data_IF_984942090741
#
_entry.id   IF_984942090741
#
_cell.length_a   1.000
_cell.length_b   1.000
_cell.length_c   1.000
_cell.angle_alpha   90.00
_cell.angle_beta   90.00
_cell.angle_gamma   90.00
#
_symmetry.space_group_name_H-M   'P 1'
#
loop_
_entity.id
_entity.type
_entity.pdbx_description
1 polymer ?
#
# COMPACT_ATOMS: atom_id res chain seq x y z
N UNK A 1 21.74 2.28 -60.05
CA UNK A 1 22.28 1.96 -58.85
C UNK A 1 21.62 2.79 -57.21
N UNK A 2 20.68 3.30 -56.90
CA UNK A 2 20.63 4.34 -55.92
C UNK A 2 20.53 3.65 -54.89
N UNK A 3 21.23 2.70 -54.18
CA UNK A 3 20.95 2.27 -52.88
C UNK A 3 21.83 3.06 -51.62
N UNK A 4 22.74 3.82 -52.19
CA UNK A 4 23.72 4.69 -50.84
C UNK A 4 22.83 5.68 -50.37
N UNK A 5 21.76 6.27 -51.05
CA UNK A 5 21.16 7.86 -50.79
C UNK A 5 20.32 7.47 -49.61
N UNK A 6 19.59 6.42 -49.86
CA UNK A 6 18.63 5.98 -48.63
C UNK A 6 18.95 5.63 -47.49
N UNK A 7 20.41 4.75 -47.15
CA UNK A 7 21.28 4.58 -46.17
C UNK A 7 21.66 5.79 -45.35
N UNK A 8 22.23 6.46 -46.19
CA UNK A 8 22.47 8.69 -45.40
C UNK A 8 21.12 8.97 -45.14
N UNK A 9 20.16 9.06 -45.60
CA UNK A 9 18.97 9.31 -44.83
C UNK A 9 18.07 9.15 -43.73
N UNK A 10 18.68 7.50 -43.49
CA UNK A 10 18.17 6.89 -42.52
C UNK A 10 18.80 6.61 -41.10
N UNK A 11 20.35 6.67 -41.46
CA UNK A 11 21.62 7.37 -40.12
C UNK A 11 21.19 8.93 -39.36
N UNK A 12 21.03 9.47 -40.80
CA UNK A 12 20.57 11.64 -40.00
C UNK A 12 19.51 11.33 -39.58
N UNK A 13 18.21 10.78 -39.86
CA UNK A 13 16.96 10.48 -39.14
C UNK A 13 17.16 9.34 -37.53
N UNK A 14 17.66 8.79 -37.71
CA UNK A 14 17.62 7.53 -36.48
C UNK A 14 19.05 8.47 -35.40
N UNK A 15 19.62 9.58 -35.57
CA UNK A 15 20.82 9.99 -34.64
C UNK A 15 20.23 10.31 -33.70
N UNK A 16 19.22 11.27 -33.99
CA UNK A 16 18.66 12.24 -33.09
C UNK A 16 16.98 12.29 -32.18
N UNK A 17 17.05 10.90 -32.50
CA UNK A 17 15.98 10.54 -31.94
C UNK A 17 16.15 9.30 -30.56
N UNK A 18 17.01 9.30 -30.42
CA UNK A 18 16.94 7.83 -29.60
C UNK A 18 16.86 8.68 -27.76
N UNK A 19 17.21 9.72 -27.55
CA UNK A 19 18.19 9.85 -26.07
C UNK A 19 16.51 10.26 -25.13
N UNK A 20 15.58 10.91 -25.70
CA UNK A 20 14.67 10.98 -25.12
C UNK A 20 13.55 10.28 -24.04
N UNK A 21 13.65 9.34 -24.42
CA UNK A 21 12.47 8.21 -24.08
C UNK A 21 12.88 7.36 -22.78
N UNK A 22 13.96 7.63 -22.42
CA UNK A 22 15.01 7.08 -21.18
C UNK A 22 14.49 7.46 -20.30
N UNK A 23 14.27 9.40 -20.63
CA UNK A 23 14.41 10.08 -19.18
C UNK A 23 12.84 10.27 -18.86
N UNK A 24 12.07 9.74 -19.38
CA UNK A 24 10.60 10.24 -19.32
C UNK A 24 9.91 9.04 -18.55
N UNK A 25 10.61 7.86 -18.19
CA UNK A 25 10.00 6.79 -17.22
C UNK A 25 10.43 7.55 -15.85
N UNK A 26 11.26 8.28 -15.22
CA UNK A 26 11.89 8.56 -13.96
C UNK A 26 11.21 9.76 -13.57
N UNK A 27 9.90 10.15 -14.26
CA UNK A 27 9.19 11.27 -13.39
C UNK A 27 7.77 10.93 -12.63
N UNK A 28 7.59 9.90 -12.72
CA UNK A 28 6.38 9.30 -11.93
C UNK A 28 6.51 8.57 -10.82
N UNK A 29 7.92 8.56 -10.23
CA UNK A 29 7.92 8.11 -9.20
C UNK A 29 7.65 8.74 -8.15
N UNK A 30 6.62 9.03 -7.87
CA UNK A 30 5.73 9.99 -6.83
C UNK A 30 6.47 10.01 -5.50
N UNK A 31 6.78 10.82 -4.85
CA UNK A 31 7.49 10.49 -3.17
C UNK A 31 6.44 10.04 -2.43
N UNK A 32 6.36 8.85 -2.30
CA UNK A 32 5.75 7.87 -1.00
C UNK A 32 5.71 8.91 0.12
N UNK A 33 4.78 9.48 -0.10
CA UNK A 33 4.10 9.99 0.87
C UNK A 33 4.65 9.34 2.22
N UNK A 34 5.40 10.20 2.98
CA UNK A 34 5.89 9.49 4.49
C UNK A 34 4.37 8.58 5.09
N UNK A 35 4.34 7.53 5.06
CA UNK A 35 3.33 6.75 5.72
C UNK A 35 3.76 6.64 6.70
N UNK A 36 2.73 7.06 7.98
CA UNK A 36 3.31 7.05 9.07
C UNK A 36 2.95 5.70 9.72
N UNK A 37 3.09 4.60 9.05
CA UNK A 37 3.69 3.28 8.85
C UNK A 37 4.93 2.78 7.79
N UNK A 38 5.75 2.14 8.86
CA UNK A 38 6.79 1.66 7.69
C UNK A 38 6.68 0.24 7.56
N UNK A 39 5.17 -0.27 7.34
CA UNK A 39 5.19 -1.46 7.32
C UNK A 39 4.03 -1.52 6.11
N UNK A 40 4.15 -2.13 4.94
CA UNK A 40 3.76 -2.08 4.17
C UNK A 40 2.82 -2.95 4.24
N UNK A 41 1.29 -3.16 3.64
CA UNK A 41 0.53 -4.54 3.59
C UNK A 41 1.25 -5.85 3.59
N UNK A 42 0.64 -6.69 4.54
CA UNK A 42 1.14 -8.03 4.50
C UNK A 42 0.59 -8.25 3.50
N UNK A 43 1.47 -9.29 2.73
CA UNK A 43 1.50 -9.79 1.23
C UNK A 43 0.80 -10.85 1.56
N UNK A 44 0.72 -12.04 3.12
CA UNK A 44 0.70 -13.34 2.84
C UNK A 44 -0.64 -13.45 3.98
N UNK A 45 -1.40 -14.44 4.24
CA UNK A 45 -2.24 -14.60 5.09
C UNK A 45 -1.25 -15.62 6.38
N UNK A 46 -1.43 -15.47 7.56
CA UNK A 46 -0.83 -16.52 8.19
C UNK A 46 -1.95 -18.13 8.32
N UNK A 47 -3.12 -17.90 7.84
CA UNK A 47 -3.94 -18.82 8.36
C UNK A 47 -4.33 -18.96 6.20
N UNK A 48 -4.28 -20.39 5.56
CA UNK A 48 -5.22 -21.00 4.78
C UNK A 48 -6.51 -20.36 4.59
N UNK A 49 -6.75 -19.96 3.86
CA UNK A 49 -7.94 -19.16 3.16
C UNK A 49 -8.04 -19.87 1.86
N UNK A 50 -9.56 -19.17 1.23
CA UNK A 50 -10.21 -19.70 0.27
C UNK A 50 -9.12 -19.10 -0.97
N UNK A 51 -8.54 -19.80 -1.97
CA UNK A 51 -8.66 -19.44 -3.13
C UNK A 51 -8.43 -18.23 -3.71
N UNK A 52 -10.40 -18.24 -3.93
CA UNK A 52 -10.87 -17.14 -4.51
C UNK A 52 -10.45 -15.50 -2.98
N UNK A 53 -10.28 -15.65 -1.91
CA UNK A 53 -10.33 -14.95 -1.24
C UNK A 53 -8.60 -14.64 -1.00
N UNK A 54 -7.87 -16.00 -1.43
CA UNK A 54 -6.12 -15.23 -1.36
C UNK A 54 -6.10 -14.49 -2.63
N UNK A 55 -6.80 -14.77 -3.61
CA UNK A 55 -6.66 -13.84 -4.56
C UNK A 55 -7.35 -12.40 -4.78
N UNK A 56 -8.29 -11.93 -4.09
CA UNK A 56 -8.63 -10.88 -3.22
C UNK A 56 -7.43 -10.37 -2.47
N UNK A 57 -7.00 -11.02 -1.77
CA UNK A 57 -5.89 -10.50 -0.59
C UNK A 57 -4.65 -9.79 -1.43
N UNK A 58 -4.08 -10.79 -2.39
CA UNK A 58 -2.70 -10.64 -3.19
C UNK A 58 -3.13 -9.39 -4.08
N UNK A 59 -4.01 -9.24 -4.58
CA UNK A 59 -4.61 -8.07 -5.18
C UNK A 59 -4.70 -6.88 -4.87
N UNK A 60 -5.57 -6.84 -3.28
CA UNK A 60 -5.58 -5.77 -2.63
C UNK A 60 -4.35 -5.28 -2.12
N UNK A 61 -3.25 -5.81 -1.38
CA UNK A 61 -1.74 -5.67 -1.62
C UNK A 61 -0.96 -5.27 -2.48
N UNK A 62 -1.26 -5.54 -3.66
CA UNK A 62 -0.97 -4.33 -5.13
C UNK A 62 -1.20 -3.27 -5.23
N UNK A 63 -3.10 -2.81 -4.71
CA UNK A 63 -3.79 -2.11 -4.71
C UNK A 63 -3.15 -0.89 -3.95
N UNK A 64 -3.09 -1.58 -2.56
CA UNK A 64 -2.35 -1.01 -1.19
C UNK A 64 -0.92 -0.15 -1.71
N UNK A 65 0.16 -1.16 -2.71
CA UNK A 65 1.30 -0.32 -2.54
C UNK A 65 1.06 0.70 -3.86
N UNK A 66 -0.10 0.57 -5.26
CA UNK A 66 -0.32 1.41 -5.98
C UNK A 66 -0.67 2.81 -5.49
N UNK A 67 -0.97 2.72 -4.10
CA UNK A 67 -1.58 3.86 -3.58
C UNK A 67 -3.06 3.80 -3.06
N UNK A 68 -3.91 2.67 -3.92
CA UNK A 68 -5.01 3.04 -4.39
C UNK A 68 -6.06 2.16 -2.87
N UNK A 69 -6.12 2.71 -1.87
CA UNK A 69 -6.34 2.22 -0.64
C UNK A 69 -7.81 1.92 -0.61
N UNK A 70 -8.94 3.16 -1.36
CA UNK A 70 -9.88 2.85 -1.67
C UNK A 70 -10.54 1.74 -1.97
N UNK A 71 -9.68 1.21 -3.29
CA UNK A 71 -9.94 -0.12 -4.11
C UNK A 71 -9.18 -1.43 -3.56
N UNK A 72 -8.65 -1.52 -2.57
CA UNK A 72 -7.53 -2.12 -1.85
C UNK A 72 -8.46 -2.45 -0.73
N UNK A 73 -9.52 -1.54 -0.31
CA UNK A 73 -10.47 -1.71 1.10
C UNK A 73 -11.73 -2.18 0.30
N UNK A 74 -11.89 -2.58 -0.90
CA UNK A 74 -13.21 -2.86 -1.28
C UNK A 74 -12.57 -4.50 -1.06
N UNK A 75 -11.39 -5.23 -2.09
CA UNK A 75 -11.38 -6.07 -2.30
C UNK A 75 -10.76 -6.65 -0.68
N UNK A 76 -10.16 -5.73 0.37
CA UNK A 76 -10.17 -6.49 1.79
C UNK A 76 -11.66 -6.85 2.27
N UNK A 77 -12.89 -5.99 1.89
CA UNK A 77 -13.80 -6.52 2.09
C UNK A 77 -14.53 -7.75 2.19
N UNK A 78 -14.26 -8.10 0.95
CA UNK A 78 -14.71 -9.13 0.50
C UNK A 78 -13.39 -10.34 0.80
N UNK A 79 -12.35 -10.62 1.31
CA UNK A 79 -11.68 -11.19 2.43
C UNK A 79 -12.61 -11.68 3.51
N UNK A 80 -12.52 -10.54 4.40
CA UNK A 80 -13.60 -10.43 5.52
C UNK A 80 -14.61 -11.21 5.56
N UNK A 81 -15.57 -10.98 4.52
CA UNK A 81 -16.89 -11.27 4.50
C UNK A 81 -16.43 -12.69 3.89
N UNK A 82 -15.83 -13.81 3.58
CA UNK A 82 -15.41 -14.88 3.70
C UNK A 82 -14.72 -15.38 4.47
N UNK A 83 -13.63 -14.64 4.97
CA UNK A 83 -12.69 -15.04 6.44
C UNK A 83 -12.85 -14.04 6.99
N UNK A 84 -14.14 -14.00 8.08
CA UNK A 84 -14.04 -13.14 9.45
C UNK A 84 -12.87 -12.91 10.03
N UNK A 85 -12.21 -14.47 10.53
CA UNK A 85 -11.08 -14.48 11.05
C UNK A 85 -9.75 -14.02 10.68
N UNK A 86 -9.55 -13.80 9.58
CA UNK A 86 -8.45 -13.17 9.09
C UNK A 86 -7.40 -11.97 9.63
N UNK A 87 -7.20 -12.05 10.27
CA UNK A 87 -6.24 -11.35 11.28
C UNK A 87 -5.40 -10.27 10.09
N UNK A 88 -5.06 -10.77 9.48
CA UNK A 88 -4.09 -9.68 8.36
C UNK A 88 -4.70 -8.96 7.44
N UNK A 89 -5.95 -9.25 6.70
CA UNK A 89 -7.10 -9.26 6.44
C UNK A 89 -7.85 -7.29 7.42
N UNK A 90 -8.00 -7.63 8.52
CA UNK A 90 -8.05 -7.13 9.41
C UNK A 90 -7.27 -5.59 9.91
N UNK A 91 -5.91 -6.33 9.57
CA UNK A 91 -4.46 -5.75 9.73
C UNK A 91 -4.14 -5.13 8.50
N UNK A 92 -4.49 -5.35 6.99
CA UNK A 92 -4.57 -4.61 6.16
C UNK A 92 -5.69 -3.56 5.59
N UNK A 93 -6.96 -3.44 6.28
CA UNK A 93 -8.12 -2.68 6.13
C UNK A 93 -7.75 -1.74 7.05
N UNK A 94 -6.90 -2.02 8.49
CA UNK A 94 -6.76 -0.59 9.61
C UNK A 94 -5.54 0.02 8.81
N UNK A 95 -4.79 -0.52 8.19
CA UNK A 95 -3.29 0.39 7.56
C UNK A 95 -4.46 1.14 6.11
N UNK A 96 -5.18 0.61 5.38
CA UNK A 96 -6.16 1.46 4.18
C UNK A 96 -6.76 2.52 4.49
N UNK A 97 -7.18 2.02 5.77
CA UNK A 97 -8.12 3.17 6.94
C UNK A 97 -7.51 4.58 7.03
N UNK A 98 -5.97 4.31 7.90
CA UNK A 98 -4.99 5.05 8.26
C UNK A 98 -4.72 6.26 7.14
N UNK A 99 -4.52 5.70 5.69
CA UNK A 99 -3.84 6.24 4.53
C UNK A 99 -4.92 6.92 3.99
N UNK A 100 -5.94 6.71 4.15
CA UNK A 100 -7.55 7.53 3.72
C UNK A 100 -7.88 8.87 4.69
N UNK A 101 -6.81 9.10 5.80
CA UNK A 101 -7.34 9.57 6.72
C UNK A 101 -8.32 9.07 7.54
N UNK A 102 -8.93 8.27 7.44
CA UNK A 102 -9.71 7.81 8.61
C UNK A 102 -9.11 6.73 9.84
N UNK A 103 -8.18 7.42 10.77
CA UNK A 103 -8.12 7.10 11.66
C UNK A 103 -8.97 6.24 12.86
N UNK A 104 -10.24 6.55 13.00
CA UNK A 104 -11.11 5.93 13.50
C UNK A 104 -11.67 5.20 13.33
N UNK A 105 -11.60 4.63 11.79
CA UNK A 105 -11.97 3.67 11.58
C UNK A 105 -10.68 2.26 11.66
N UNK A 106 -9.50 2.72 11.21
CA UNK A 106 -8.46 2.60 11.31
C UNK A 106 -7.95 1.89 12.62
N UNK A 107 -7.99 2.33 13.39
CA UNK A 107 -7.76 1.95 15.33
C UNK A 107 -9.07 0.68 15.40
N UNK A 108 -10.60 0.51 14.82
CA UNK A 108 -11.27 0.00 14.81
C UNK A 108 -10.94 -1.64 14.21
N UNK A 109 -10.45 -1.26 13.46
CA UNK A 109 -10.15 -2.25 12.58
C UNK A 109 -8.46 -3.15 12.92
N UNK A 110 -7.64 -2.20 13.88
CA UNK A 110 -6.63 -3.12 14.51
C UNK A 110 -6.89 -3.49 15.29
N UNK A 111 -7.91 -2.77 15.80
CA UNK A 111 -8.54 -3.92 17.52
C UNK A 111 -9.15 -5.11 17.18
N UNK A 112 -9.83 -5.31 15.81
CA UNK A 112 -10.18 -6.59 15.70
C UNK A 112 -9.25 -7.52 14.76
N UNK A 113 -8.22 -6.72 14.78
CA UNK A 113 -6.81 -7.60 14.07
C UNK A 113 -6.20 -8.19 15.07
N UNK A 114 -5.82 -7.74 16.26
CA UNK A 114 -5.79 -7.90 17.58
C UNK A 114 -6.34 -9.23 18.04
N UNK A 115 -7.54 -8.63 18.05
CA UNK A 115 -8.61 -9.99 18.92
C UNK A 115 -8.64 -11.75 17.62
N UNK A 116 -8.39 -10.92 16.59
CA UNK A 116 -7.85 -12.42 15.75
C UNK A 116 -6.73 -12.71 15.77
N UNK A 117 -5.78 -12.15 15.75
CA UNK A 117 -4.40 -12.38 16.06
C UNK A 117 -4.11 -13.14 17.31
N UNK A 118 -5.03 -12.82 18.33
CA UNK A 118 -4.70 -13.56 19.85
C UNK A 118 -5.65 -14.89 19.50
N UNK A 119 -6.68 -14.72 18.64
CA UNK A 119 -7.35 -16.08 18.43
C UNK A 119 -6.67 -17.40 17.58
N UNK A 120 -5.62 -16.88 16.95
CA UNK A 120 -4.55 -17.31 15.74
C UNK A 120 -3.23 -17.69 16.71
N UNK A 121 -3.57 -17.51 18.27
CA UNK A 121 -1.78 -17.53 18.68
C UNK A 121 -0.93 -17.15 18.31
N UNK A 122 -0.96 -15.86 17.66
CA UNK A 122 0.28 -15.01 16.48
C UNK A 122 0.78 -14.05 17.60
N UNK A 123 1.38 -14.26 18.40
CA UNK A 123 1.92 -13.13 18.81
C UNK A 123 2.96 -11.84 18.22
N UNK A 124 3.26 -12.24 16.79
CA UNK A 124 4.07 -11.37 15.96
C UNK A 124 2.88 -10.41 15.52
N UNK A 125 1.66 -11.03 15.31
CA UNK A 125 1.11 -10.26 14.60
C UNK A 125 0.20 -9.12 15.83
N UNK A 126 0.19 -9.30 17.20
CA UNK A 126 0.01 -8.81 17.96
C UNK A 126 0.20 -7.43 18.32
N UNK A 127 2.10 -7.56 18.09
CA UNK A 127 2.96 -6.83 18.44
C UNK A 127 2.88 -5.80 16.99
N UNK A 128 2.67 -5.73 15.98
CA UNK A 128 2.54 -5.42 14.52
C UNK A 128 1.21 -4.56 14.98
N UNK A 129 0.38 -4.80 15.26
CA UNK A 129 -0.82 -4.31 15.42
C UNK A 129 -0.99 -3.57 16.48
N UNK A 130 -0.22 -3.53 17.72
CA UNK A 130 0.05 -2.65 19.28
C UNK A 130 0.70 -1.05 18.60
N UNK A 131 2.18 -1.75 17.75
CA UNK A 131 2.65 -0.65 17.15
C UNK A 131 2.09 0.29 16.80
N UNK A 132 0.97 0.02 15.56
CA UNK A 132 0.50 0.32 14.66
C UNK A 132 -0.76 1.08 15.18
N UNK A 133 -1.22 1.09 16.27
CA UNK A 133 -2.41 1.67 17.05
C UNK A 133 -1.74 2.68 17.80
N UNK A 134 -0.21 2.12 18.41
CA UNK A 134 0.66 3.41 18.88
C UNK A 134 1.04 4.63 17.97
N UNK A 135 1.33 3.97 16.80
CA UNK A 135 1.88 5.16 15.57
C UNK A 135 0.47 6.27 15.31
N UNK A 136 -0.24 5.53 15.31
CA UNK A 136 -2.15 6.56 14.86
C UNK A 136 -2.11 7.28 16.33
N UNK A 137 -1.99 6.47 17.22
CA UNK A 137 -2.38 7.49 18.51
C UNK A 137 -1.58 8.81 18.75
N UNK A 138 0.22 8.44 18.16
CA UNK A 138 1.40 9.63 18.45
C UNK A 138 0.77 10.29 17.14
N UNK A 139 0.28 10.19 16.13
CA UNK A 139 0.51 11.48 15.17
C UNK A 139 -1.08 12.24 15.40
N UNK A 140 -2.28 11.47 16.57
CA UNK A 140 -3.39 12.36 16.63
C UNK A 140 -2.38 13.35 17.75
N UNK A 141 -1.69 13.37 18.47
CA UNK A 141 -1.16 13.92 19.18
C UNK A 141 0.13 15.21 18.85
N UNK A 142 0.68 14.98 17.49
CA UNK A 142 1.33 15.66 17.16
C UNK A 142 0.61 17.23 16.40
N UNK A 143 -0.78 16.72 15.77
CA UNK A 143 -1.75 17.78 15.00
C UNK A 143 -1.48 19.03 16.14
N UNK A 144 -1.76 18.89 17.49
CA UNK A 144 -1.91 19.55 18.77
C UNK A 144 -0.71 20.69 19.23
N UNK A 145 0.58 20.18 18.00
CA UNK A 145 1.97 20.51 18.76
C UNK A 145 2.48 21.58 17.48
N UNK A 146 1.92 21.43 15.84
CA UNK A 146 1.75 22.33 15.10
C UNK A 146 1.54 24.04 15.23
N UNK A 147 0.20 23.79 15.95
CA UNK A 147 -0.17 25.43 16.46
C UNK A 147 0.64 25.94 17.38
N UNK A 148 1.41 25.46 17.80
CA UNK A 148 2.74 26.15 19.39
C UNK A 148 3.95 26.54 19.01
N UNK A 149 4.75 25.91 17.58
CA UNK A 149 5.68 26.62 16.55
C UNK A 149 5.55 27.29 15.62
N UNK A 150 4.44 28.40 16.57
CA UNK A 150 5.19 29.99 15.60
C UNK A 150 4.08 31.00 16.68
N UNK A 151 5.47 31.11 17.85
CA UNK A 151 5.44 32.49 18.46
C UNK A 151 6.87 32.39 18.42
#
# INVERSE_FOLDING_TARGET
MEVSNFIVWAVVVFGIGGFAIAAMLSAFRKPVAKTPFPTGAIAQPSIPISDTAMTAFVSAASTFDAGDYRKALDQLTQVIEQEPNCAEAWHNIGLAYANVGDNNKAVRSFLKAGDAYDKQGTQAGIARVKQDLETLKANCSTDTSTVTQTL
#
